data_IF_946972159813
#
_entry.id   IF_946972159813
#
_cell.length_a   1.000
_cell.length_b   1.000
_cell.length_c   1.000
_cell.angle_alpha   90.00
_cell.angle_beta   90.00
_cell.angle_gamma   90.00
#
_symmetry.space_group_name_H-M   'P 1'
#
loop_
_entity.id
_entity.type
_entity.pdbx_description
1 polymer ?
#
# COMPACT_ATOMS: atom_id res chain seq x y z
N UNK A 1 -29.68 -13.07 14.76
CA UNK A 1 -29.35 -11.87 16.16
C UNK A 1 -28.51 -11.07 15.44
N UNK A 2 -28.79 -9.97 15.15
CA UNK A 2 -28.07 -7.93 14.84
C UNK A 2 -26.90 -8.37 15.59
N UNK A 3 -26.70 -8.82 16.15
CA UNK A 3 -25.20 -8.51 17.05
C UNK A 3 -23.93 -9.45 15.89
N UNK A 4 -24.77 -10.50 15.72
CA UNK A 4 -23.44 -11.44 14.73
C UNK A 4 -23.37 -10.62 13.22
N UNK A 5 -24.04 -9.88 12.54
CA UNK A 5 -23.60 -9.40 11.00
C UNK A 5 -22.51 -8.12 11.82
N UNK A 6 -23.34 -7.11 12.69
CA UNK A 6 -22.42 -6.05 13.32
C UNK A 6 -20.69 -6.53 13.45
N UNK A 7 -20.52 -7.88 13.90
CA UNK A 7 -19.40 -8.43 14.34
C UNK A 7 -18.17 -8.73 12.84
N UNK A 8 -19.26 -9.03 12.41
CA UNK A 8 -18.74 -9.31 11.21
C UNK A 8 -18.38 -8.63 10.06
N UNK A 9 -18.82 -7.40 9.96
CA UNK A 9 -18.61 -6.20 9.39
C UNK A 9 -17.62 -5.35 9.69
N UNK A 10 -17.06 -5.62 10.99
CA UNK A 10 -15.83 -4.92 11.67
C UNK A 10 -14.39 -5.85 11.25
N UNK A 11 -14.88 -7.26 11.28
CA UNK A 11 -13.74 -7.85 10.97
C UNK A 11 -13.10 -8.21 9.56
N UNK A 12 -11.56 -7.71 9.01
CA UNK A 12 -10.91 -7.67 8.23
C UNK A 12 -10.91 -9.14 7.58
N UNK A 13 -11.05 -8.90 6.13
CA UNK A 13 -10.97 -10.00 5.12
C UNK A 13 -10.10 -10.92 5.31
N UNK A 14 -8.62 -10.51 5.54
CA UNK A 14 -7.73 -11.59 6.28
C UNK A 14 -8.35 -12.08 7.51
N UNK A 15 -8.83 -11.54 8.48
CA UNK A 15 -9.33 -12.16 9.85
C UNK A 15 -10.35 -12.93 9.72
N UNK A 16 -11.46 -12.92 8.70
CA UNK A 16 -12.33 -13.88 8.61
C UNK A 16 -11.76 -15.19 8.18
N UNK A 17 -10.63 -15.18 6.95
CA UNK A 17 -10.28 -16.56 7.15
C UNK A 17 -9.43 -17.30 8.08
N UNK A 18 -8.71 -16.42 9.28
CA UNK A 18 -8.25 -17.19 10.39
C UNK A 18 -9.15 -17.33 11.90
N UNK A 19 -9.99 -16.45 11.73
CA UNK A 19 -10.57 -16.39 13.19
C UNK A 19 -11.34 -17.74 13.38
N UNK A 20 -10.86 -18.26 15.13
CA UNK A 20 -12.02 -19.44 14.89
C UNK A 20 -13.46 -18.92 15.62
N UNK A 21 -13.81 -20.27 15.61
CA UNK A 21 -15.73 -20.38 15.87
C UNK A 21 -15.90 -19.66 17.08
N UNK A 22 -14.66 -19.96 18.09
CA UNK A 22 -14.84 -19.53 19.58
C UNK A 22 -14.51 -18.30 20.23
N UNK A 23 -13.90 -17.41 18.86
CA UNK A 23 -13.76 -16.01 19.12
C UNK A 23 -15.05 -15.34 19.05
N UNK A 24 -15.38 -15.55 17.56
CA UNK A 24 -16.94 -15.03 17.39
C UNK A 24 -18.19 -15.62 18.21
N UNK A 25 -18.10 -16.49 18.91
CA UNK A 25 -19.22 -16.66 19.65
C UNK A 25 -19.01 -16.16 20.96
N UNK A 26 -17.82 -15.94 21.57
CA UNK A 26 -17.23 -15.10 23.02
C UNK A 26 -17.66 -13.82 22.68
N UNK A 27 -17.60 -13.02 21.21
CA UNK A 27 -17.64 -11.45 21.46
C UNK A 27 -18.88 -11.53 21.09
N UNK A 28 -19.58 -12.28 20.22
CA UNK A 28 -21.27 -12.09 20.06
C UNK A 28 -22.49 -12.41 21.24
N UNK A 29 -21.89 -13.42 21.87
CA UNK A 29 -22.68 -13.23 23.09
C UNK A 29 -22.17 -12.76 24.26
N UNK A 30 -20.99 -12.33 24.22
CA UNK A 30 -20.70 -10.84 25.33
C UNK A 30 -21.99 -9.96 25.29
N UNK A 31 -22.34 -9.70 26.86
CA UNK A 31 -23.58 -9.47 27.42
C UNK A 31 -23.21 -7.60 27.46
N UNK A 32 -21.85 -6.95 27.64
CA UNK A 32 -21.07 -6.06 27.78
C UNK A 32 -21.52 -5.10 26.58
N UNK A 33 -21.79 -3.64 27.31
CA UNK A 33 -22.28 -2.67 26.18
C UNK A 33 -21.74 -1.58 26.58
N UNK A 34 -21.56 -0.37 25.27
CA UNK A 34 -21.21 1.04 25.77
C UNK A 34 -22.84 2.07 25.07
N UNK A 35 -22.86 2.83 25.65
CA UNK A 35 -23.93 4.20 25.34
C UNK A 35 -23.74 4.25 23.72
N UNK A 36 -22.61 4.55 23.62
CA UNK A 36 -22.38 4.73 22.14
C UNK A 36 -22.46 3.74 21.10
N UNK A 37 -23.35 3.41 20.25
CA UNK A 37 -23.56 2.40 19.72
C UNK A 37 -22.72 2.25 18.74
N UNK A 38 -21.87 3.11 18.07
CA UNK A 38 -20.97 3.41 17.32
C UNK A 38 -19.58 3.00 18.01
N UNK A 39 -18.86 3.40 18.80
CA UNK A 39 -17.78 2.79 19.60
C UNK A 39 -17.90 1.49 20.16
N UNK A 40 -19.03 1.10 20.34
CA UNK A 40 -19.86 -0.17 20.65
C UNK A 40 -19.51 -1.39 19.52
N UNK A 41 -19.59 -1.07 18.26
CA UNK A 41 -19.63 -1.76 17.08
C UNK A 41 -17.88 -1.81 16.68
N UNK A 42 -17.35 -0.92 16.98
CA UNK A 42 -15.74 -0.46 16.02
C UNK A 42 -14.74 -0.88 17.57
N UNK A 43 -15.33 -0.74 18.48
CA UNK A 43 -14.04 -1.72 19.59
C UNK A 43 -14.56 -2.24 20.45
N UNK A 44 -15.62 -1.79 21.37
CA UNK A 44 -16.11 -3.16 22.34
C UNK A 44 -16.21 -4.44 21.60
N UNK A 45 -16.85 -4.52 20.21
CA UNK A 45 -17.30 -6.09 19.78
C UNK A 45 -15.88 -6.47 18.84
N UNK A 46 -15.09 -5.50 18.39
CA UNK A 46 -14.33 -5.99 17.29
C UNK A 46 -13.26 -6.93 18.54
N UNK A 47 -12.81 -8.25 18.07
CA UNK A 47 -11.78 -8.85 18.91
C UNK A 47 -10.24 -8.68 18.24
N UNK A 48 -10.12 -8.10 17.18
CA UNK A 48 -8.72 -7.39 16.74
C UNK A 48 -8.58 -6.14 17.79
N UNK A 49 -7.03 -6.28 18.02
CA UNK A 49 -6.69 -4.87 18.75
C UNK A 49 -5.32 -4.48 18.09
N UNK A 50 -4.40 -5.46 17.34
CA UNK A 50 -3.34 -5.40 16.61
C UNK A 50 -2.82 -6.88 15.96
N UNK A 51 -1.83 -6.75 15.96
CA UNK A 51 -1.29 -8.10 15.46
C UNK A 51 -1.06 -9.58 15.98
N UNK A 52 -2.04 -9.74 17.40
CA UNK A 52 -1.87 -10.89 17.81
C UNK A 52 -2.67 -11.57 17.17
N UNK A 53 -2.69 -12.56 17.64
CA UNK A 53 -3.57 -14.23 16.78
C UNK A 53 -4.98 -13.68 17.87
N UNK A 54 -5.72 -14.13 17.59
CA UNK A 54 -7.22 -13.77 18.29
C UNK A 54 -7.42 -14.89 18.97
N UNK A 55 -7.72 -14.55 20.17
CA UNK A 55 -8.16 -15.77 21.50
C UNK A 55 -9.84 -15.06 21.90
N UNK A 56 -10.28 -16.13 22.66
CA UNK A 56 -11.88 -15.76 22.84
C UNK A 56 -11.54 -14.95 24.39
N UNK A 57 -11.52 -13.64 24.66
CA UNK A 57 -10.46 -13.01 26.15
C UNK A 57 -12.05 -12.83 26.94
N UNK A 58 -13.36 -12.45 26.21
CA UNK A 58 -14.49 -11.81 27.32
C UNK A 58 -15.07 -12.41 28.03
N UNK A 59 -15.27 -13.97 27.71
CA UNK A 59 -15.63 -15.15 28.69
C UNK A 59 -14.47 -15.25 30.14
N UNK A 60 -13.28 -15.07 29.62
CA UNK A 60 -11.85 -15.54 30.41
C UNK A 60 -12.38 -13.94 31.33
N UNK A 61 -12.16 -12.57 30.90
CA UNK A 61 -12.24 -11.60 32.06
C UNK A 61 -13.41 -11.84 32.87
N UNK A 62 -14.64 -11.63 32.17
CA UNK A 62 -15.42 -11.89 32.86
C UNK A 62 -16.14 -12.88 34.01
N UNK A 63 -14.92 -13.86 33.96
CA UNK A 63 -15.21 -14.70 35.34
C UNK A 63 -14.04 -14.40 36.17
N UNK A 64 -12.64 -13.89 35.59
CA UNK A 64 -11.47 -13.96 36.63
C UNK A 64 -11.38 -12.05 37.31
N UNK A 65 -11.97 -10.95 36.83
CA UNK A 65 -12.27 -9.80 37.24
C UNK A 65 -14.18 -10.02 38.10
N UNK A 66 -13.54 -9.38 39.16
CA UNK A 66 -14.76 -9.05 40.29
C UNK A 66 -15.46 -8.04 39.68
N UNK A 67 -16.85 -8.35 39.97
CA UNK A 67 -17.96 -7.36 39.30
C UNK A 67 -17.61 -5.82 40.19
N UNK A 68 -17.51 -6.00 41.11
CA UNK A 68 -16.80 -4.68 42.23
C UNK A 68 -15.60 -3.57 41.18
N UNK A 69 -14.65 -4.65 41.16
CA UNK A 69 -13.82 -3.90 40.09
C UNK A 69 -13.49 -3.48 38.64
N UNK A 70 -15.05 -4.36 38.07
CA UNK A 70 -15.63 -3.98 36.78
C UNK A 70 -16.05 -2.57 36.93
N UNK A 71 -16.81 -2.48 37.77
CA UNK A 71 -17.68 -1.22 38.04
C UNK A 71 -16.97 -0.24 38.60
N UNK A 72 -15.51 -0.60 39.37
CA UNK A 72 -14.65 0.57 40.21
C UNK A 72 -14.11 1.41 38.83
N UNK A 73 -13.65 0.34 37.42
CA UNK A 73 -12.90 0.46 36.31
C UNK A 73 -13.55 1.03 35.56
N UNK A 74 -14.88 0.85 35.57
CA UNK A 74 -15.98 1.69 34.37
C UNK A 74 -16.15 3.27 34.66
N UNK A 75 -16.47 3.52 35.99
CA UNK A 75 -16.90 4.28 36.94
C UNK A 75 -15.12 5.51 36.48
N UNK A 76 -14.25 4.69 36.47
CA UNK A 76 -12.60 5.55 36.68
C UNK A 76 -12.03 4.76 36.29
N UNK A 77 -11.41 4.53 34.72
CA UNK A 77 -10.97 3.81 34.09
C UNK A 77 -9.14 4.20 34.44
N UNK A 78 -8.91 5.08 35.21
CA UNK A 78 -7.48 4.97 35.38
C UNK A 78 -7.15 4.17 36.09
N UNK A 79 -8.13 4.12 37.31
CA UNK A 79 -8.08 3.07 38.08
C UNK A 79 -7.21 1.45 37.25
N UNK A 80 -7.64 1.08 36.42
CA UNK A 80 -7.50 0.23 35.58
C UNK A 80 -6.08 0.48 34.77
N UNK A 81 -5.55 1.71 34.67
CA UNK A 81 -4.69 1.84 33.84
C UNK A 81 -3.54 1.91 35.24
N UNK A 82 -3.52 2.16 36.45
CA UNK A 82 -3.25 1.58 37.39
C UNK A 82 -2.23 0.31 37.96
N UNK A 83 -3.72 -0.43 38.01
CA UNK A 83 -3.61 -1.50 37.90
C UNK A 83 -2.75 -2.16 37.02
N UNK A 84 -2.98 -2.13 36.36
CA UNK A 84 -1.56 -2.60 34.69
C UNK A 84 -0.59 -2.29 35.11
N UNK A 85 0.10 -0.88 34.81
CA UNK A 85 0.61 -0.71 35.72
C UNK A 85 1.96 -1.14 36.80
N UNK A 86 0.86 -1.58 37.87
CA UNK A 86 1.55 -2.17 38.84
C UNK A 86 1.52 -3.68 38.72
N UNK A 87 0.66 -4.46 38.27
CA UNK A 87 0.87 -5.89 38.73
C UNK A 87 1.18 -6.28 37.12
N UNK A 88 1.50 -5.83 35.98
CA UNK A 88 2.10 -6.64 34.90
C UNK A 88 3.81 -5.80 34.92
N UNK A 89 4.65 -7.07 34.87
CA UNK A 89 6.16 -6.24 34.66
C UNK A 89 6.40 -6.57 33.00
N UNK A 90 6.91 -5.28 32.82
CA UNK A 90 7.35 -5.46 31.23
C UNK A 90 9.14 -6.15 31.20
N UNK A 91 8.95 -6.77 30.44
CA UNK A 91 10.11 -7.44 30.05
C UNK A 91 10.37 -7.96 28.47
N UNK A 92 11.42 -7.27 28.21
CA UNK A 92 11.41 -6.88 26.74
C UNK A 92 12.58 -8.62 25.91
N UNK A 93 13.00 -8.79 27.02
CA UNK A 93 14.02 -10.56 26.78
C UNK A 93 13.20 -11.69 26.81
N UNK A 94 11.49 -11.08 27.06
CA UNK A 94 10.62 -12.27 27.35
C UNK A 94 10.54 -12.83 26.53
N UNK A 95 10.30 -12.41 25.16
CA UNK A 95 9.55 -12.24 23.83
C UNK A 95 10.32 -12.14 22.42
N UNK A 96 11.23 -13.04 22.49
CA UNK A 96 12.30 -12.38 21.20
C UNK A 96 12.10 -12.99 19.59
N UNK A 97 10.77 -13.75 19.67
CA UNK A 97 10.44 -14.12 18.78
C UNK A 97 9.56 -12.79 18.12
N UNK A 98 8.69 -11.91 19.11
CA UNK A 98 7.64 -11.19 19.10
C UNK A 98 6.36 -11.49 18.32
N UNK A 99 5.91 -12.84 18.80
CA UNK A 99 4.50 -12.73 18.36
C UNK A 99 3.66 -12.50 19.86
N UNK A 100 2.68 -11.53 19.94
CA UNK A 100 2.29 -11.08 21.08
C UNK A 100 1.11 -12.37 21.79
N UNK A 101 1.78 -12.18 22.95
CA UNK A 101 1.42 -13.10 24.54
C UNK A 101 -0.39 -12.49 24.29
N UNK A 102 -0.73 -13.90 24.28
CA UNK A 102 -2.57 -13.57 24.21
C UNK A 102 -2.91 -12.86 25.89
N UNK A 103 -4.35 -11.97 26.01
CA UNK A 103 -4.45 -11.44 26.75
C UNK A 103 -4.58 -12.75 28.20
N UNK A 104 -4.95 -13.33 28.50
CA UNK A 104 -5.17 -14.56 28.75
C UNK A 104 -4.07 -14.87 29.50
N UNK A 105 -2.30 -15.47 28.75
CA UNK A 105 -1.35 -15.82 29.38
C UNK A 105 -0.44 -14.30 30.25
N UNK A 106 -0.88 -13.06 29.59
CA UNK A 106 -0.53 -12.12 30.29
C UNK A 106 -1.22 -12.12 31.82
N UNK A 107 -2.91 -12.20 31.80
CA UNK A 107 -3.22 -12.00 32.87
C UNK A 107 -2.51 -13.48 33.77
N UNK A 108 -2.39 -14.35 33.28
CA UNK A 108 -1.87 -15.42 34.20
C UNK A 108 -0.07 -15.29 34.73
N UNK A 109 0.54 -14.65 33.85
CA UNK A 109 2.36 -14.64 34.03
C UNK A 109 2.33 -13.60 34.49
N UNK A 110 1.48 -12.88 34.88
CA UNK A 110 1.92 -11.03 35.29
C UNK A 110 3.42 -10.64 34.63
N UNK A 111 3.14 -10.98 33.64
CA UNK A 111 4.82 -10.71 32.62
C UNK A 111 4.36 -10.66 30.74
N UNK A 112 4.84 -9.60 30.44
CA UNK A 112 4.54 -9.63 28.84
C UNK A 112 5.88 -8.47 27.99
N UNK A 113 6.08 -8.34 27.30
CA UNK A 113 6.34 -7.47 26.12
C UNK A 113 5.86 -5.98 26.58
N UNK A 114 6.03 -5.44 26.04
CA UNK A 114 5.39 -3.49 26.49
C UNK A 114 4.13 -3.65 25.25
N UNK A 115 4.41 -4.43 24.10
CA UNK A 115 3.31 -4.80 22.98
C UNK A 115 1.99 -5.29 23.71
N UNK A 116 3.00 -6.43 23.93
CA UNK A 116 1.41 -7.55 24.25
C UNK A 116 1.09 -7.03 25.57
N UNK A 117 1.49 -6.22 26.36
CA UNK A 117 0.82 -5.51 27.70
C UNK A 117 -0.25 -4.52 27.33
N UNK A 118 0.53 -3.80 26.19
CA UNK A 118 -0.80 -3.05 25.57
C UNK A 118 -2.26 -3.80 24.56
N UNK A 119 -1.52 -4.64 24.40
CA UNK A 119 -2.91 -5.05 23.73
C UNK A 119 -3.83 -5.94 24.44
N UNK A 120 -3.34 -6.78 25.90
CA UNK A 120 -3.65 -7.06 27.12
C UNK A 120 -4.71 -5.73 27.75
N UNK A 121 -3.65 -5.01 28.10
CA UNK A 121 -4.99 -2.90 28.46
C UNK A 121 -5.91 -3.12 27.72
N UNK A 122 -5.88 -2.88 26.11
CA UNK A 122 -7.40 -3.21 25.36
C UNK A 122 -8.09 -4.25 25.29
N UNK A 123 -7.59 -5.32 25.70
CA UNK A 123 -8.74 -6.16 25.60
C UNK A 123 -9.64 -6.68 27.18
N UNK A 124 -8.60 -6.14 27.82
CA UNK A 124 -9.52 -6.44 29.42
C UNK A 124 -10.41 -5.20 29.28
N UNK A 125 -9.68 -3.98 28.77
CA UNK A 125 -10.98 -2.73 29.03
C UNK A 125 -12.22 -3.15 27.84
N UNK A 126 -11.87 -3.38 26.78
CA UNK A 126 -13.05 -4.24 25.92
C UNK A 126 -14.05 -5.22 26.88
N UNK A 127 -13.51 -5.72 27.45
CA UNK A 127 -14.10 -6.80 28.08
C UNK A 127 -15.23 -6.12 28.81
N UNK A 128 -15.17 -5.00 29.97
CA UNK A 128 -15.80 -4.69 30.58
C UNK A 128 -16.11 -3.49 29.93
N UNK A 129 -16.69 -2.92 28.21
CA UNK A 129 -17.88 -2.27 27.82
C UNK A 129 -16.42 -0.91 27.64
N UNK A 130 -15.72 -0.56 28.09
CA UNK A 130 -14.54 0.56 27.77
C UNK A 130 -14.36 0.74 26.77
N UNK A 131 -14.52 1.46 25.25
CA UNK A 131 -13.70 1.85 24.34
C UNK A 131 -12.62 2.18 24.39
N UNK A 132 -11.51 1.09 23.52
CA UNK A 132 -10.48 1.39 23.91
C UNK A 132 -9.44 0.84 22.58
N UNK A 133 -8.25 1.11 22.32
CA UNK A 133 -7.64 0.99 20.65
C UNK A 133 -5.93 1.45 20.51
N UNK A 134 -5.78 0.46 20.41
CA UNK A 134 -4.10 0.24 20.22
C UNK A 134 -4.50 1.18 18.92
N UNK A 135 -3.67 3.11 18.50
CA UNK A 135 -3.84 3.94 17.09
C UNK A 135 -3.18 3.11 16.52
N UNK A 136 -3.60 2.75 15.08
CA UNK A 136 -3.08 1.97 14.06
C UNK A 136 -1.60 2.98 13.63
N UNK A 137 -2.16 4.23 13.37
CA UNK A 137 -0.87 5.46 13.11
C UNK A 137 0.07 5.27 13.79
N UNK A 138 -0.24 5.84 15.41
CA UNK A 138 0.67 6.33 16.24
C UNK A 138 1.21 5.24 16.99
N UNK A 139 0.56 3.75 17.11
CA UNK A 139 1.02 2.95 17.89
C UNK A 139 0.45 2.91 19.49
N UNK A 140 -0.06 4.18 19.84
CA UNK A 140 -0.04 4.59 21.47
C UNK A 140 -1.50 4.02 21.14
N UNK A 141 -1.85 3.27 23.35
CA UNK A 141 -2.56 3.29 23.54
C UNK A 141 -3.90 4.29 24.25
N UNK A 142 -5.18 3.91 23.54
CA UNK A 142 -5.76 5.13 23.61
C UNK A 142 -7.18 4.70 24.60
N UNK A 143 -7.82 5.53 25.23
CA UNK A 143 -9.30 5.19 25.86
C UNK A 143 -10.38 6.11 24.87
N UNK A 144 -11.27 5.53 24.43
CA UNK A 144 -12.29 6.41 23.83
C UNK A 144 -13.58 6.65 24.41
N UNK A 145 -13.41 8.42 24.92
CA UNK A 145 -14.31 8.88 25.69
C UNK A 145 -15.10 9.88 24.30
N UNK A 146 -16.30 10.13 24.69
CA UNK A 146 -16.91 11.56 24.23
C UNK A 146 -16.30 12.69 23.67
N UNK A 147 -15.85 12.86 24.67
CA UNK A 147 -14.82 14.12 24.29
C UNK A 147 -13.51 13.86 23.78
N UNK A 148 -13.13 12.76 23.59
CA UNK A 148 -12.13 12.13 22.44
C UNK A 148 -11.05 10.92 22.92
N UNK A 149 -10.43 10.60 22.55
CA UNK A 149 -9.20 9.96 22.63
C UNK A 149 -8.47 10.52 23.42
N UNK A 150 -8.13 9.66 24.68
CA UNK A 150 -7.38 9.36 26.31
C UNK A 150 -6.01 8.69 25.56
N UNK A 151 -4.77 9.11 25.39
CA UNK A 151 -3.73 8.75 25.35
C UNK A 151 -3.40 7.50 26.84
N UNK A 152 -3.39 6.82 27.19
CA UNK A 152 -2.80 6.02 28.27
C UNK A 152 -1.17 5.93 27.59
N UNK A 153 -0.48 6.22 28.86
CA UNK A 153 0.49 6.07 29.11
C UNK A 153 0.70 6.00 30.46
N UNK A 154 1.38 4.32 30.47
CA UNK A 154 1.66 3.31 31.59
C UNK A 154 3.00 3.66 32.34
N UNK A 155 3.75 4.73 32.29
CA UNK A 155 4.86 5.05 33.03
C UNK A 155 4.42 6.43 33.55
N UNK A 156 3.86 7.47 32.99
CA UNK A 156 3.59 8.68 33.42
C UNK A 156 2.79 8.88 34.74
N UNK A 157 2.66 10.13 35.69
CA UNK A 157 1.92 10.25 36.24
C UNK A 157 1.04 10.98 36.33
N UNK A 158 0.36 10.98 34.84
CA UNK A 158 -0.89 12.06 34.44
C UNK A 158 -0.93 11.40 33.15
N UNK A 159 -2.29 11.21 32.64
CA UNK A 159 -2.94 11.41 30.97
C UNK A 159 -3.01 12.64 30.50
N UNK A 160 -2.08 12.82 29.50
CA UNK A 160 -2.39 13.95 28.88
C UNK A 160 -3.25 14.01 27.61
N UNK A 161 -4.18 15.13 27.19
CA UNK A 161 -4.97 14.47 26.02
C UNK A 161 -4.27 14.43 25.11
N UNK A 162 -4.42 14.25 24.17
CA UNK A 162 -3.02 14.37 22.96
C UNK A 162 -3.55 15.17 22.18
N UNK A 163 -2.82 16.51 22.15
CA UNK A 163 -2.43 18.04 21.44
C UNK A 163 -2.53 17.21 20.16
N UNK A 164 -3.30 17.75 19.37
CA UNK A 164 -3.47 17.55 17.94
C UNK A 164 -3.33 18.53 17.20
N UNK A 165 -2.80 19.13 15.44
CA UNK A 165 -2.78 20.03 14.83
C UNK A 165 -3.49 19.13 13.42
N UNK A 166 -3.20 20.39 12.33
CA UNK A 166 -3.91 19.60 10.65
C UNK A 166 -2.70 20.06 9.99
N UNK A 167 -2.40 18.84 9.19
CA UNK A 167 -1.11 18.76 8.31
C UNK A 167 -1.72 18.22 7.05
N UNK A 168 -1.41 19.36 5.85
CA UNK A 168 -2.29 19.18 4.58
C UNK A 168 -0.58 19.25 3.95
N UNK A 169 -0.43 18.35 2.54
CA UNK A 169 0.34 19.15 1.49
C UNK A 169 -0.25 19.27 0.41
N UNK A 170 0.21 20.33 -0.63
CA UNK A 170 0.09 20.55 -1.73
C UNK A 170 0.91 19.64 -2.60
N UNK A 171 0.04 19.54 -3.98
CA UNK A 171 0.85 18.58 -4.79
C UNK A 171 0.46 18.50 -6.32
N UNK A 172 1.50 18.82 -7.05
CA UNK A 172 1.31 19.46 -8.56
C UNK A 172 1.71 18.06 -9.21
N UNK A 173 0.50 17.49 -9.51
CA UNK A 173 0.73 16.56 -10.22
C UNK A 173 1.36 15.84 -11.60
N UNK A 174 2.29 15.09 -11.61
CA UNK A 174 3.49 14.55 -12.91
C UNK A 174 2.27 14.04 -13.48
N UNK A 175 2.81 14.18 -15.32
CA UNK A 175 2.21 12.97 -16.07
C UNK A 175 2.01 11.21 -15.61
N UNK A 176 3.59 10.76 -15.22
CA UNK A 176 3.31 9.38 -14.54
C UNK A 176 2.60 9.01 -12.99
N UNK A 177 2.28 10.24 -12.54
CA UNK A 177 1.63 9.93 -11.11
C UNK A 177 0.87 11.16 -10.85
N UNK A 178 -0.50 10.67 -10.52
CA UNK A 178 -1.54 12.18 -10.39
C UNK A 178 -2.05 12.14 -9.11
N UNK A 179 -1.50 10.74 -8.03
CA UNK A 179 -1.97 10.68 -6.88
C UNK A 179 -0.94 9.64 -6.26
N UNK A 180 -0.53 10.09 -5.49
CA UNK A 180 1.05 9.62 -4.90
C UNK A 180 0.57 8.62 -3.90
N UNK A 181 1.04 7.68 -3.14
CA UNK A 181 0.40 6.65 -2.77
C UNK A 181 1.30 6.20 -1.00
N UNK A 182 0.99 6.12 0.02
CA UNK A 182 1.50 6.46 0.89
C UNK A 182 2.65 5.75 1.90
N UNK A 183 3.04 4.62 0.59
CA UNK A 183 4.06 3.38 1.38
C UNK A 183 4.92 3.15 0.05
N UNK A 184 4.29 3.79 -1.02
CA UNK A 184 4.93 3.45 -2.39
C UNK A 184 5.90 4.86 -3.19
N UNK A 185 4.83 5.73 -2.82
CA UNK A 185 5.67 7.13 -3.19
C UNK A 185 6.04 8.16 -1.81
N UNK A 186 5.35 8.04 -0.80
CA UNK A 186 5.66 8.92 0.05
C UNK A 186 5.69 8.27 1.39
N UNK A 187 5.98 8.79 2.75
CA UNK A 187 6.14 8.36 4.04
C UNK A 187 5.66 9.01 5.01
N UNK A 188 5.27 9.09 6.37
CA UNK A 188 5.37 10.05 7.30
C UNK A 188 5.95 9.35 8.52
N UNK A 189 7.00 9.99 8.94
CA UNK A 189 7.28 9.53 10.28
C UNK A 189 7.32 10.80 11.37
N UNK A 190 7.41 10.39 12.37
CA UNK A 190 6.92 11.10 13.98
C UNK A 190 8.58 10.86 14.46
N UNK A 191 9.13 11.90 14.91
CA UNK A 191 10.56 12.30 15.76
C UNK A 191 9.76 12.03 17.09
N UNK A 192 10.46 10.68 18.06
CA UNK A 192 10.07 11.06 18.74
C UNK A 192 11.29 11.13 19.91
N UNK A 193 10.96 11.69 21.36
CA UNK A 193 11.37 12.39 22.37
C UNK A 193 13.15 12.25 22.37
N UNK A 194 12.96 10.84 22.12
CA UNK A 194 14.53 10.28 22.15
C UNK A 194 15.15 10.44 20.61
N UNK A 195 14.62 10.59 19.55
CA UNK A 195 15.29 11.29 18.08
C UNK A 195 15.12 10.48 17.01
N UNK A 196 14.43 8.84 17.76
CA UNK A 196 13.86 8.14 16.53
C UNK A 196 13.34 8.42 16.05
N UNK A 197 12.96 7.45 14.47
CA UNK A 197 12.24 7.64 13.37
C UNK A 197 10.88 7.02 13.83
N UNK A 198 9.38 7.39 14.17
CA UNK A 198 8.09 6.23 13.87
C UNK A 198 7.27 6.18 13.26
N UNK A 199 7.48 5.26 12.53
CA UNK A 199 6.43 5.68 11.07
C UNK A 199 5.46 5.79 11.49
N UNK A 200 4.46 6.56 10.40
CA UNK A 200 2.89 6.52 10.91
C UNK A 200 2.02 5.62 9.67
N UNK A 201 1.97 4.43 10.08
CA UNK A 201 1.02 2.94 10.04
C UNK A 201 -0.49 4.01 9.51
N UNK A 202 -0.83 3.72 8.24
CA UNK A 202 -2.46 3.34 7.63
C UNK A 202 -2.46 2.22 7.00
N UNK A 203 -3.61 2.54 6.06
CA UNK A 203 -4.36 1.57 5.66
C UNK A 203 -3.56 0.96 4.62
N UNK A 204 -2.95 0.03 3.90
CA UNK A 204 -2.33 -0.36 2.11
C UNK A 204 -3.42 -0.25 1.62
N UNK A 205 -3.94 -0.67 2.00
CA UNK A 205 -5.80 -1.73 1.22
C UNK A 205 -5.33 -2.60 0.60
N UNK A 206 -6.20 -3.23 -0.28
CA UNK A 206 -5.93 -4.37 -1.04
C UNK A 206 -5.48 -3.60 -2.57
N UNK A 207 -4.55 -4.54 -2.82
CA UNK A 207 -3.32 -3.93 -4.08
C UNK A 207 -4.31 -4.15 -5.23
N UNK A 208 -5.49 -5.25 -5.47
CA UNK A 208 -6.56 -5.48 -6.95
C UNK A 208 -7.53 -4.88 -6.65
N UNK A 209 -7.51 -3.91 -5.27
CA UNK A 209 -8.79 -3.19 -5.97
C UNK A 209 -8.79 -1.88 -5.86
N UNK A 210 -7.73 -0.83 -5.93
CA UNK A 210 -7.22 0.32 -6.25
C UNK A 210 -6.98 1.23 -4.57
N UNK A 211 -7.18 -0.09 -3.39
CA UNK A 211 -7.10 0.44 -1.91
C UNK A 211 -6.25 1.48 -1.63
N UNK A 212 -5.99 1.67 -0.29
CA UNK A 212 -4.94 2.48 -0.05
C UNK A 212 -4.78 3.71 0.59
N UNK A 213 -4.01 3.96 1.73
CA UNK A 213 -4.14 5.53 1.74
C UNK A 213 -3.29 6.60 0.59
N UNK A 214 -3.58 7.73 -0.22
CA UNK A 214 -3.13 8.37 -0.89
C UNK A 214 -2.47 10.04 -0.18
N UNK A 215 -2.00 11.24 -1.19
CA UNK A 215 -2.14 12.00 -1.09
C UNK A 215 -3.36 12.66 -0.98
N UNK A 216 -4.30 12.51 -1.88
CA UNK A 216 -5.52 13.43 -2.33
C UNK A 216 -6.60 12.46 -0.74
N UNK A 217 -6.36 11.82 -0.41
CA UNK A 217 -7.10 11.10 0.80
C UNK A 217 -6.87 11.75 2.19
N UNK A 218 -5.44 11.75 2.24
CA UNK A 218 -4.51 11.91 3.83
C UNK A 218 -4.31 13.40 3.92
N UNK A 219 -3.82 13.77 2.76
CA UNK A 219 -3.39 15.17 3.08
C UNK A 219 -3.71 16.19 1.99
N UNK A 220 -4.45 16.57 1.27
CA UNK A 220 -5.24 17.39 0.21
C UNK A 220 -6.03 18.37 1.10
N UNK A 221 -7.04 17.60 1.80
CA UNK A 221 -7.89 18.37 3.19
C UNK A 221 -7.28 18.14 4.28
N UNK A 222 -6.07 17.86 4.89
CA UNK A 222 -5.30 17.84 5.49
C UNK A 222 -5.43 16.84 6.80
N UNK A 223 -4.87 15.74 7.53
CA UNK A 223 -4.99 14.93 8.22
C UNK A 223 -4.89 15.58 10.04
N UNK A 224 -5.34 15.13 11.04
CA UNK A 224 -5.06 15.24 12.26
C UNK A 224 -4.21 14.57 12.70
N UNK A 225 -3.05 15.07 13.30
CA UNK A 225 -2.01 14.42 13.60
C UNK A 225 -1.75 15.64 14.86
N UNK A 226 -1.00 13.98 15.55
CA UNK A 226 -0.13 14.82 17.21
C UNK A 226 0.41 15.83 16.95
N UNK A 227 0.74 16.91 17.95
CA UNK A 227 1.45 17.90 17.55
C UNK A 227 3.18 17.31 17.79
N UNK A 228 3.57 17.79 17.39
CA UNK A 228 5.26 17.66 17.54
C UNK A 228 6.52 17.80 15.72
N UNK A 229 7.11 17.18 15.67
CA UNK A 229 8.04 17.07 14.64
C UNK A 229 7.90 16.18 14.11
N UNK A 230 7.95 16.17 13.08
CA UNK A 230 7.83 14.97 11.65
C UNK A 230 8.54 15.16 10.31
N UNK A 231 8.99 13.74 9.85
CA UNK A 231 9.60 14.13 8.64
C UNK A 231 8.70 13.17 7.60
N UNK A 232 8.21 14.77 6.45
CA UNK A 232 7.94 13.69 5.70
C UNK A 232 9.15 13.07 4.35
N UNK A 233 9.35 11.92 3.89
CA UNK A 233 9.93 11.14 2.94
C UNK A 233 8.90 11.13 1.49
N UNK A 234 9.60 11.65 0.45
CA UNK A 234 9.45 11.32 -0.71
C UNK A 234 10.09 10.73 -1.61
N UNK A 235 9.52 9.49 -2.46
CA UNK A 235 10.64 8.85 -3.16
C UNK A 235 10.24 8.20 -4.66
N UNK A 236 11.53 8.76 -5.99
CA UNK A 236 10.88 8.41 -7.27
C UNK A 236 11.82 7.57 -7.18
N UNK A 237 11.27 6.42 -8.31
CA UNK A 237 12.15 5.15 -8.12
C UNK A 237 12.61 5.27 -9.59
N UNK A 238 13.91 4.98 -9.99
CA UNK A 238 14.60 5.44 -11.38
C UNK A 238 14.85 3.89 -11.93
N UNK A 239 15.21 3.40 -13.45
CA UNK A 239 15.10 1.94 -14.00
C UNK A 239 16.37 1.75 -13.13
N UNK A 240 17.42 2.34 -13.25
CA UNK A 240 18.57 2.01 -12.71
C UNK A 240 18.48 1.52 -11.53
N UNK A 241 17.54 1.12 -10.48
CA UNK A 241 17.16 0.99 -9.61
C UNK A 241 17.51 2.00 -8.36
N UNK A 242 18.20 3.27 -8.75
CA UNK A 242 18.20 4.74 -7.81
C UNK A 242 16.77 4.52 -7.46
N UNK A 243 17.12 5.36 -6.47
CA UNK A 243 15.77 6.14 -5.86
C UNK A 243 16.12 7.81 -5.97
N UNK A 244 15.47 9.03 -6.07
CA UNK A 244 15.33 10.18 -5.98
C UNK A 244 14.65 10.58 -5.04
N UNK A 245 15.04 10.52 -3.31
CA UNK A 245 14.62 10.72 -2.35
C UNK A 245 14.42 12.60 -2.05
N UNK A 246 13.18 12.35 -1.34
CA UNK A 246 13.68 13.62 -0.70
C UNK A 246 12.75 13.93 0.59
N UNK A 247 13.48 14.28 1.49
CA UNK A 247 13.35 14.35 3.12
C UNK A 247 12.69 15.84 3.65
N UNK A 248 11.54 16.18 3.98
CA UNK A 248 11.22 17.49 4.49
C UNK A 248 10.79 17.06 5.87
N UNK A 249 11.66 17.74 7.35
CA UNK A 249 11.24 17.95 8.33
C UNK A 249 9.97 19.04 8.59
N UNK A 250 9.24 18.75 9.22
CA UNK A 250 8.08 19.80 9.62
C UNK A 250 7.12 19.50 11.09
N UNK A 251 6.93 20.76 11.54
CA UNK A 251 6.18 20.75 13.00
C UNK A 251 4.93 21.03 12.34
N UNK A 252 4.09 20.21 13.18
CA UNK A 252 2.74 20.11 13.42
C UNK A 252 2.51 20.86 14.99
N UNK A 253 2.09 22.17 14.84
CA UNK A 253 1.54 23.32 15.99
C UNK A 253 0.27 22.44 16.67
N UNK A 254 0.32 22.30 17.61
CA UNK A 254 -1.05 22.47 18.74
C UNK A 254 -2.80 23.27 17.93
N UNK A 255 -3.61 22.70 17.50
CA UNK A 255 -4.80 23.44 17.25
C UNK A 255 -4.60 24.44 15.92
N UNK A 256 -3.22 23.96 15.42
CA UNK A 256 -2.80 24.71 13.99
C UNK A 256 -3.07 23.97 12.50
N UNK A 257 -3.26 24.52 11.58
CA UNK A 257 -2.71 24.00 10.50
C UNK A 257 -1.56 23.76 9.54
N UNK A 258 -1.12 22.99 9.46
CA UNK A 258 0.40 23.34 8.83
C UNK A 258 0.51 22.73 7.42
N UNK A 259 1.34 23.31 6.69
CA UNK A 259 1.29 23.04 5.20
C UNK A 259 2.40 23.05 4.63
N UNK A 260 2.36 22.08 3.91
CA UNK A 260 3.77 21.55 3.38
C UNK A 260 3.48 21.36 1.85
N UNK A 261 4.80 21.03 0.88
CA UNK A 261 4.61 20.74 -0.21
C UNK A 261 4.91 19.45 -0.34
N UNK A 262 4.16 18.55 -0.88
CA UNK A 262 4.39 16.97 -1.54
C UNK A 262 5.60 17.20 -2.30
N UNK A 263 6.64 16.87 -2.63
CA UNK A 263 7.61 16.99 -4.02
C UNK A 263 7.70 15.76 -4.28
N UNK A 264 7.28 15.16 -5.57
CA UNK A 264 8.35 14.33 -6.65
C UNK A 264 9.24 14.42 -7.28
N UNK A 265 10.59 13.48 -7.11
CA UNK A 265 11.66 14.56 -7.46
C UNK A 265 11.67 13.30 -9.26
N UNK A 266 11.81 14.15 -10.36
CA UNK A 266 11.79 13.87 -11.66
C UNK A 266 13.09 14.59 -11.86
N UNK A 267 14.10 13.16 -12.62
CA UNK A 267 14.78 13.54 -13.48
C UNK A 267 14.76 13.44 -14.68
N UNK A 268 15.06 14.34 -15.71
CA UNK A 268 14.39 14.52 -17.13
C UNK A 268 15.96 13.88 -18.08
N UNK A 269 16.82 13.59 -17.60
CA UNK A 269 17.80 12.42 -18.41
C UNK A 269 17.93 11.16 -17.82
N UNK A 270 17.93 10.84 -16.37
CA UNK A 270 17.36 9.32 -16.40
C UNK A 270 16.20 8.90 -16.48
N UNK A 271 15.98 7.62 -17.09
CA UNK A 271 14.82 6.78 -16.98
C UNK A 271 14.51 6.34 -15.58
N UNK A 272 13.11 7.19 -15.47
CA UNK A 272 12.24 6.49 -14.36
C UNK A 272 11.33 5.27 -14.63
N UNK A 273 10.77 4.98 -13.30
CA UNK A 273 9.73 4.23 -13.38
C UNK A 273 8.51 4.55 -13.44
N UNK A 274 7.54 4.38 -14.86
CA UNK A 274 6.15 5.48 -15.15
C UNK A 274 4.94 4.53 -14.96
N UNK A 275 5.32 3.19 -14.64
CA UNK A 275 4.46 2.26 -14.30
C UNK A 275 4.41 0.64 -14.39
N UNK A 276 3.14 0.27 -14.10
CA UNK A 276 3.58 -1.26 -14.16
C UNK A 276 2.67 -1.88 -15.35
N UNK A 277 3.30 -3.20 -15.55
CA UNK A 277 2.88 -4.17 -16.55
C UNK A 277 2.74 -5.35 -16.54
N UNK A 278 2.28 -6.24 -16.84
CA UNK A 278 2.33 -7.58 -16.12
C UNK A 278 3.08 -8.06 -17.73
N UNK A 279 4.01 -8.44 -17.28
CA UNK A 279 5.11 -9.63 -18.00
C UNK A 279 4.89 -11.24 -18.47
N UNK A 280 3.85 -11.74 -17.54
CA UNK A 280 3.57 -12.77 -17.38
C UNK A 280 2.24 -13.07 -18.66
N UNK A 281 1.78 -11.92 -19.05
CA UNK A 281 1.06 -11.50 -19.89
C UNK A 281 0.81 -12.63 -21.26
N UNK A 282 0.15 -13.34 -21.67
CA UNK A 282 -0.20 -14.48 -22.87
C UNK A 282 -0.25 -13.87 -24.17
N UNK A 283 0.74 -13.94 -25.26
CA UNK A 283 0.31 -13.65 -26.60
C UNK A 283 0.76 -14.91 -27.30
N UNK A 284 -0.21 -14.84 -28.10
CA UNK A 284 0.16 -16.10 -29.07
C UNK A 284 1.21 -15.43 -30.72
N UNK A 285 2.66 -16.52 -30.57
CA UNK A 285 3.15 -16.18 -31.58
C UNK A 285 2.76 -16.45 -33.01
N UNK A 286 3.17 -15.95 -33.96
CA UNK A 286 2.73 -15.94 -35.29
C UNK A 286 3.86 -17.24 -35.73
N UNK A 287 4.94 -17.09 -35.62
CA UNK A 287 5.68 -18.72 -35.73
C UNK A 287 5.32 -19.14 -34.54
N UNK A 288 4.73 -20.72 -34.94
CA UNK A 288 4.57 -21.85 -34.27
C UNK A 288 3.09 -21.98 -34.05
N UNK A 289 2.20 -20.87 -33.35
CA UNK A 289 0.73 -20.68 -33.13
C UNK A 289 0.70 -20.98 -31.85
N UNK A 290 1.98 -21.23 -30.69
CA UNK A 290 2.15 -21.43 -29.28
C UNK A 290 1.71 -20.28 -28.67
N UNK A 291 1.04 -20.48 -27.52
CA UNK A 291 0.99 -19.13 -26.16
C UNK A 291 2.00 -19.16 -25.54
N UNK A 292 2.53 -18.16 -25.18
CA UNK A 292 3.35 -17.89 -24.22
C UNK A 292 3.64 -16.60 -23.68
N UNK A 293 4.47 -16.22 -22.44
CA UNK A 293 4.14 -15.51 -21.80
C UNK A 293 5.22 -14.32 -22.21
N UNK A 294 5.11 -12.85 -22.24
CA UNK A 294 5.90 -12.21 -22.54
C UNK A 294 7.44 -12.21 -21.92
N UNK A 295 7.53 -12.78 -20.13
CA UNK A 295 8.55 -13.28 -19.81
C UNK A 295 9.45 -14.67 -20.86
N UNK A 296 8.85 -15.23 -21.08
CA UNK A 296 9.65 -16.31 -21.63
C UNK A 296 9.33 -16.01 -22.53
N UNK A 297 8.98 -15.36 -23.74
CA UNK A 297 9.45 -15.11 -25.00
C UNK A 297 10.72 -14.40 -24.98
N UNK A 298 10.87 -13.02 -24.26
CA UNK A 298 11.95 -12.27 -23.93
C UNK A 298 13.37 -12.46 -23.13
N UNK A 299 12.63 -13.51 -22.20
CA UNK A 299 13.57 -13.93 -20.99
C UNK A 299 14.19 -12.39 -19.69
N UNK A 300 15.08 -13.09 -19.02
CA UNK A 300 15.48 -11.75 -17.83
C UNK A 300 16.17 -10.33 -18.25
N UNK A 301 15.54 -9.51 -17.62
CA UNK A 301 15.98 -8.01 -18.37
C UNK A 301 14.48 -7.25 -18.74
N UNK A 302 15.44 -5.97 -19.77
CA UNK A 302 14.16 -5.03 -20.05
C UNK A 302 13.98 -5.50 -21.80
N UNK A 303 13.08 -5.30 -21.84
CA UNK A 303 12.25 -5.81 -23.39
C UNK A 303 11.41 -4.83 -24.20
N UNK A 304 11.01 -4.68 -25.41
CA UNK A 304 10.10 -3.55 -26.19
C UNK A 304 8.86 -4.63 -26.30
N UNK A 305 7.95 -4.09 -26.01
CA UNK A 305 6.30 -4.34 -26.48
C UNK A 305 5.77 -3.48 -26.90
N UNK A 306 5.43 -3.37 -28.65
CA UNK A 306 4.53 -2.95 -29.56
C UNK A 306 3.78 -3.77 -29.62
N UNK A 307 2.04 -2.77 -29.94
CA UNK A 307 0.97 -2.55 -30.25
C UNK A 307 0.83 -2.10 -31.43
N UNK A 308 0.92 -2.49 -32.73
CA UNK A 308 0.61 -2.38 -33.86
C UNK A 308 -0.73 -2.12 -34.73
N UNK A 309 -1.15 -1.29 -35.41
CA UNK A 309 -2.36 -1.11 -36.23
C UNK A 309 -1.91 -0.77 -37.60
N UNK A 310 -2.59 -2.21 -38.04
CA UNK A 310 -2.21 -2.59 -39.93
C UNK A 310 -2.63 -1.32 -40.71
N UNK A 311 -1.96 -1.19 -41.51
CA UNK A 311 -2.27 -0.16 -42.40
C UNK A 311 -2.42 1.49 -42.25
N UNK A 312 -1.71 1.73 -40.84
CA UNK A 312 -1.86 2.92 -40.31
C UNK A 312 -0.51 3.62 -40.32
N UNK A 313 -0.51 4.63 -41.00
CA UNK A 313 0.66 5.62 -41.32
C UNK A 313 1.44 5.91 -40.16
N UNK A 314 0.86 5.75 -39.08
CA UNK A 314 1.73 5.82 -37.56
C UNK A 314 2.26 4.75 -37.12
N UNK A 315 1.99 3.57 -37.82
CA UNK A 315 2.39 2.19 -37.60
C UNK A 315 3.95 1.87 -38.48
N UNK A 316 3.68 2.42 -39.78
CA UNK A 316 4.50 2.57 -41.05
C UNK A 316 6.10 3.24 -40.46
N UNK A 317 5.79 4.36 -39.75
CA UNK A 317 6.66 5.73 -39.41
C UNK A 317 7.44 5.17 -38.46
N UNK A 318 6.56 4.42 -37.47
CA UNK A 318 7.50 4.13 -36.42
C UNK A 318 8.27 2.50 -36.21
N UNK A 319 7.91 1.54 -37.44
CA UNK A 319 8.58 0.59 -37.84
C UNK A 319 10.07 1.17 -38.74
N UNK A 320 9.62 2.36 -39.63
CA UNK A 320 10.83 2.74 -40.03
C UNK A 320 11.69 3.09 -39.35
N UNK A 321 11.95 4.05 -38.20
CA UNK A 321 12.39 4.18 -37.39
C UNK A 321 12.76 3.23 -36.53
N UNK A 322 12.46 2.74 -35.98
CA UNK A 322 13.07 0.97 -35.75
C UNK A 322 13.61 0.38 -36.60
N UNK A 323 13.29 0.60 -37.79
CA UNK A 323 14.87 -0.70 -38.99
C UNK A 323 16.03 0.66 -38.98
N UNK A 324 15.84 2.02 -38.72
CA UNK A 324 16.99 2.92 -39.09
C UNK A 324 17.90 2.63 -37.84
N UNK A 325 17.81 2.00 -37.10
CA UNK A 325 18.44 1.82 -35.86
C UNK A 325 18.47 0.56 -35.42
N UNK A 326 18.24 -0.68 -36.69
CA UNK A 326 18.71 -1.60 -36.48
C UNK A 326 19.57 -2.31 -35.58
N UNK A 327 21.06 -1.45 -35.84
CA UNK A 327 22.27 -2.15 -35.47
C UNK A 327 22.94 -1.84 -34.35
N UNK A 328 21.68 -0.35 -33.45
CA UNK A 328 22.63 -0.85 -32.24
C UNK A 328 21.17 -1.47 -31.47
N UNK A 329 20.08 -1.80 -32.05
CA UNK A 329 19.21 -2.49 -31.27
C UNK A 329 19.08 -4.13 -31.22
N UNK A 330 20.17 -4.87 -32.33
CA UNK A 330 20.72 -5.98 -32.47
C UNK A 330 21.55 -5.92 -31.31
N UNK A 331 22.55 -4.76 -31.13
CA UNK A 331 23.87 -4.87 -30.15
C UNK A 331 23.34 -4.85 -28.81
N UNK A 332 22.34 -4.41 -28.53
CA UNK A 332 21.54 -4.27 -27.18
C UNK A 332 21.38 -5.21 -27.12
N UNK A 333 20.75 -6.51 -27.88
CA UNK A 333 20.96 -7.65 -27.47
C UNK A 333 19.40 -8.37 -26.64
N UNK A 334 18.50 -7.30 -26.66
CA UNK A 334 17.22 -7.66 -26.13
C UNK A 334 15.95 -7.81 -27.23
N UNK A 335 14.88 -7.93 -26.79
CA UNK A 335 13.64 -8.95 -27.67
C UNK A 335 12.79 -7.71 -27.63
N UNK A 336 12.37 -7.53 -29.33
CA UNK A 336 11.68 -6.74 -29.20
C UNK A 336 10.19 -7.36 -30.07
N UNK A 337 9.21 -7.52 -28.97
CA UNK A 337 7.65 -8.37 -29.14
C UNK A 337 7.02 -7.10 -29.88
N UNK A 338 6.76 -7.64 -31.03
CA UNK A 338 5.85 -6.93 -32.33
C UNK A 338 3.76 -7.77 -31.92
N UNK A 339 2.79 -6.87 -31.30
CA UNK A 339 1.91 -7.59 -31.10
C UNK A 339 0.89 -6.93 -32.49
N UNK A 340 -0.46 -8.08 -32.71
CA UNK A 340 -1.10 -7.43 -33.38
C UNK A 340 -2.36 -7.65 -32.73
N UNK A 341 -3.70 -6.61 -32.76
CA UNK A 341 -4.69 -6.58 -31.83
C UNK A 341 -5.02 -8.07 -32.33
N UNK A 342 -5.53 -8.42 -33.12
CA UNK A 342 -6.24 -9.65 -34.14
C UNK A 342 -5.76 -10.40 -34.96
N UNK A 343 -5.99 -11.43 -35.65
CA UNK A 343 -5.00 -12.38 -36.35
C UNK A 343 -5.25 -11.91 -37.86
N UNK A 344 -6.96 -11.12 -38.43
CA UNK A 344 -7.43 -10.67 -39.54
C UNK A 344 -5.90 -9.28 -39.64
N UNK A 345 -5.57 -8.68 -38.81
CA UNK A 345 -4.74 -7.69 -38.51
C UNK A 345 -3.00 -8.23 -39.38
N UNK A 346 -2.37 -9.21 -38.45
CA UNK A 346 -1.59 -10.08 -38.40
C UNK A 346 -1.26 -10.48 -40.09
N UNK A 347 -2.79 -10.60 -40.57
CA UNK A 347 -2.51 -11.63 -41.83
C UNK A 347 -2.61 -10.28 -43.04
N UNK A 348 -2.75 -9.19 -42.78
CA UNK A 348 -2.49 -8.05 -43.47
C UNK A 348 -1.58 -7.30 -43.32
N UNK A 349 -0.54 -7.62 -42.64
CA UNK A 349 0.83 -7.15 -42.22
C UNK A 349 2.04 -7.92 -42.97
N UNK A 350 2.29 -7.72 -44.05
CA UNK A 350 4.05 -8.01 -44.82
C UNK A 350 5.35 -7.53 -44.33
N UNK A 351 5.55 -8.66 -43.61
CA UNK A 351 7.37 -8.60 -42.91
C UNK A 351 8.72 -8.11 -44.09
N UNK A 352 8.09 -8.39 -45.49
CA UNK A 352 8.74 -7.85 -46.62
C UNK A 352 9.19 -6.00 -46.45
N UNK A 353 7.81 -5.68 -46.28
CA UNK A 353 7.51 -4.08 -46.59
C UNK A 353 8.94 -3.26 -45.62
N UNK A 354 9.01 -4.32 -44.63
CA UNK A 354 10.06 -3.44 -43.52
C UNK A 354 11.53 -4.51 -43.51
N UNK A 355 12.39 -4.62 -44.19
CA UNK A 355 13.54 -5.49 -44.58
C UNK A 355 14.75 -5.10 -43.36
N UNK A 356 14.44 -3.90 -42.52
CA UNK A 356 14.93 -3.61 -42.10
C UNK A 356 14.82 -3.59 -40.33
N UNK A 357 14.19 -4.55 -40.05
CA UNK A 357 14.13 -5.12 -38.48
C UNK A 357 15.00 -5.63 -37.65
N UNK A 358 15.32 -5.67 -36.82
CA UNK A 358 16.52 -6.25 -35.62
C UNK A 358 15.68 -7.65 -36.27
N UNK A 359 16.51 -8.82 -36.20
CA UNK A 359 16.59 -10.17 -35.78
C UNK A 359 15.86 -10.49 -34.23
N UNK A 360 16.01 -9.87 -33.52
CA UNK A 360 15.19 -9.97 -32.35
C UNK A 360 13.87 -9.93 -31.85
N UNK A 361 13.14 -9.45 -33.16
CA UNK A 361 11.56 -9.33 -33.41
C UNK A 361 11.11 -10.73 -33.34
N UNK A 362 10.20 -10.51 -32.50
CA UNK A 362 9.03 -11.75 -32.32
C UNK A 362 7.84 -10.98 -32.47
N UNK A 363 6.96 -11.37 -33.90
CA UNK A 363 5.45 -11.19 -33.74
C UNK A 363 4.57 -12.27 -33.15
N UNK A 364 3.45 -11.45 -32.90
CA UNK A 364 2.88 -12.02 -32.09
C UNK A 364 1.16 -11.56 -31.81
N UNK A 365 -0.03 -11.82 -31.37
CA UNK A 365 -1.32 -11.58 -32.04
C UNK A 365 -1.47 -11.40 -30.06
N UNK A 366 -1.98 -10.58 -29.40
CA UNK A 366 -3.00 -10.44 -28.11
C UNK A 366 -3.92 -11.18 -28.20
N UNK A 367 -3.93 -11.53 -27.28
CA UNK A 367 -5.08 -12.66 -26.55
C UNK A 367 -5.21 -12.41 -25.45
N UNK A 368 -5.00 -11.78 -24.67
CA UNK A 368 -5.44 -10.96 -23.24
C UNK A 368 -5.57 -10.18 -23.22
N UNK A 369 -5.91 -8.98 -24.18
CA UNK A 369 -6.14 -7.45 -24.00
C UNK A 369 -4.80 -6.55 -23.26
N UNK A 370 -3.23 -7.09 -23.81
CA UNK A 370 -2.45 -6.29 -23.38
C UNK A 370 -2.63 -5.04 -24.16
N UNK A 371 -3.07 -4.41 -25.15
CA UNK A 371 -3.24 -3.48 -25.36
C UNK A 371 -3.91 -2.61 -24.64
N UNK A 372 -4.99 -2.90 -24.00
CA UNK A 372 -5.80 -2.46 -23.10
C UNK A 372 -5.05 -2.33 -21.21
N UNK A 373 -4.76 -3.50 -20.84
CA UNK A 373 -3.65 -3.51 -20.15
C UNK A 373 -2.72 -2.27 -19.80
N UNK A 374 -2.06 -2.06 -21.01
CA UNK A 374 -1.02 -0.63 -21.50
C UNK A 374 -1.79 0.72 -21.25
N UNK A 375 -2.91 1.05 -21.75
CA UNK A 375 -3.66 2.01 -21.96
C UNK A 375 -4.17 2.53 -20.17
N UNK A 376 -4.40 1.08 -20.01
CA UNK A 376 -5.41 1.27 -18.12
C UNK A 376 -4.10 1.66 -17.15
N UNK A 377 -2.87 1.33 -17.08
CA UNK A 377 -1.70 1.06 -16.96
C UNK A 377 -0.82 2.38 -16.25
N UNK A 378 -0.63 2.99 -17.84
CA UNK A 378 -0.34 4.14 -18.23
C UNK A 378 -1.16 4.98 -18.60
N UNK A 379 -2.70 5.50 -18.23
CA UNK A 379 -3.16 6.07 -17.79
C UNK A 379 -3.45 7.10 -19.11
N UNK A 380 -3.03 5.96 -20.24
CA UNK A 380 -3.06 6.48 -21.58
C UNK A 380 -4.71 7.50 -21.93
N UNK A 381 -4.66 8.94 -22.43
CA UNK A 381 -5.77 9.53 -22.84
C UNK A 381 -6.45 8.91 -23.85
N UNK A 382 -5.70 8.67 -24.60
CA UNK A 382 -6.09 8.06 -25.84
C UNK A 382 -6.38 6.66 -26.38
N UNK A 383 -7.72 5.92 -25.95
CA UNK A 383 -7.72 4.26 -26.00
C UNK A 383 -7.36 3.73 -26.65
N UNK A 384 -7.74 4.06 -28.30
CA UNK A 384 -7.83 3.22 -29.48
C UNK A 384 -6.90 4.07 -30.20
N UNK A 385 -5.70 4.90 -29.89
CA UNK A 385 -4.65 5.25 -30.82
C UNK A 385 -3.76 4.55 -30.84
N UNK A 386 -3.49 3.62 -32.01
CA UNK A 386 -2.55 2.75 -32.22
C UNK A 386 -1.43 3.76 -33.02
N UNK A 387 -0.15 3.29 -33.20
CA UNK A 387 0.85 2.19 -32.59
C UNK A 387 1.01 2.33 -30.85
N UNK A 388 1.08 1.84 -30.07
CA UNK A 388 1.44 1.83 -29.06
C UNK A 388 2.87 1.00 -28.40
N UNK A 389 3.90 1.64 -28.08
CA UNK A 389 5.22 0.98 -27.93
C UNK A 389 5.62 1.37 -26.08
N UNK A 390 6.26 0.80 -25.50
CA UNK A 390 6.57 0.50 -24.02
C UNK A 390 7.96 -0.53 -24.26
N UNK A 391 8.42 0.06 -23.06
CA UNK A 391 9.67 -0.63 -22.60
C UNK A 391 9.35 -0.86 -21.09
N UNK A 392 9.34 -2.65 -20.97
CA UNK A 392 9.20 -3.00 -19.75
C UNK A 392 10.19 -3.78 -19.47
N UNK A 393 10.69 -4.61 -18.00
CA UNK A 393 11.06 -5.57 -17.80
C UNK A 393 10.32 -6.65 -16.74
N UNK A 394 11.11 -7.41 -16.31
CA UNK A 394 10.68 -9.04 -15.53
C UNK A 394 10.34 -8.90 -14.31
N UNK A 395 10.39 -7.48 -13.89
CA UNK A 395 9.61 -7.44 -12.57
C UNK A 395 8.41 -6.18 -12.97
N UNK A 396 7.82 -6.63 -13.86
CA UNK A 396 6.26 -5.56 -14.63
C UNK A 396 6.73 -4.09 -14.44
N UNK A 397 7.76 -3.80 -14.28
CA UNK A 397 8.32 -2.33 -14.85
C UNK A 397 8.23 -1.98 -15.65
N UNK A 398 7.73 -0.16 -16.16
CA UNK A 398 7.72 -0.08 -17.40
C UNK A 398 8.42 1.44 -17.21
N UNK A 399 9.26 1.55 -18.24
CA UNK A 399 10.26 2.65 -18.36
C UNK A 399 10.29 4.06 -19.49
N UNK A 400 9.21 3.39 -20.39
CA UNK A 400 9.14 3.91 -21.51
C UNK A 400 7.78 3.88 -21.91
N UNK A 401 7.03 4.88 -22.73
CA UNK A 401 5.76 4.92 -23.15
C UNK A 401 5.75 5.78 -24.26
N UNK A 402 5.24 5.22 -25.25
CA UNK A 402 5.16 6.01 -26.50
C UNK A 402 3.92 5.33 -27.23
N UNK A 403 2.98 6.36 -27.92
CA UNK A 403 1.68 6.34 -28.44
C UNK A 403 1.54 7.42 -29.63
N UNK A 404 0.67 6.30 -31.06
CA UNK A 404 0.14 7.27 -31.79
C UNK A 404 1.83 7.58 -32.64
N UNK A 405 0.70 9.05 -33.88
CA UNK A 405 2.49 9.36 -34.73
C UNK A 405 3.42 10.20 -33.84
N UNK A 406 4.58 9.43 -33.71
CA UNK A 406 5.55 9.90 -33.01
C UNK A 406 6.52 9.71 -34.18
N UNK A 407 7.59 11.22 -33.88
CA UNK A 407 8.59 11.27 -35.32
C UNK A 407 9.60 10.70 -33.91
N UNK A 408 10.17 9.93 -34.74
CA UNK A 408 11.77 9.54 -34.07
C UNK A 408 12.12 8.47 -33.39
N UNK A 409 10.35 7.60 -33.36
CA UNK A 409 10.22 6.33 -32.08
C UNK A 409 11.38 6.04 -31.81
N UNK A 410 12.60 5.28 -32.75
CA UNK A 410 13.80 4.65 -32.36
C UNK A 410 14.95 5.35 -31.78
N UNK A 411 15.00 6.17 -31.99
CA UNK A 411 15.77 7.56 -30.94
C UNK A 411 15.28 7.32 -29.72
N UNK A 412 14.15 8.03 -29.46
CA UNK A 412 13.35 7.98 -28.07
C UNK A 412 13.44 6.37 -27.42
N UNK A 413 13.69 5.60 -28.14
CA UNK A 413 14.40 4.30 -27.93
C UNK A 413 15.36 3.77 -27.17
N UNK A 414 16.29 4.03 -27.88
CA UNK A 414 17.70 4.09 -27.95
C UNK A 414 17.96 5.04 -26.73
N UNK A 415 17.30 6.50 -26.40
CA UNK A 415 18.07 7.59 -25.82
C UNK A 415 17.25 6.68 -24.13
N UNK A 416 16.43 5.80 -24.34
CA UNK A 416 15.92 5.45 -22.77
C UNK A 416 16.52 3.93 -22.72
N UNK A 417 16.89 2.86 -24.04
CA UNK A 417 17.92 2.26 -23.68
C UNK A 417 19.44 2.55 -22.99
N UNK A 418 19.62 3.35 -23.53
CA UNK A 418 21.17 3.96 -23.25
C UNK A 418 21.64 4.64 -21.87
N UNK A 419 19.74 4.79 -21.13
CA UNK A 419 19.55 5.09 -19.92
C UNK A 419 19.53 4.28 -19.00
N UNK A 420 19.94 3.01 -19.31
CA UNK A 420 19.05 1.87 -18.34
C UNK A 420 20.68 1.00 -18.07
#
# INVERSE_FOLDING_TARGET
RKGGIDLLQQISAKDLRDVRLDVLIDHMQSRVRTTNAGYFRKYVRNPRVSNEMLTPYKTFFGKVISKEDVEAYVAEPMKMVAWVAKNIQVNKECNLGAPPVSPEGVWKARLADAHSRDIFFVSMARSMGVPARIDEVTGKVQLITDDGAIDVNFEAAGQVPAQRGRLAATYTPIQSLDNPKYYSHFTISKVTPQGSLQLLSYDEGDADMGGGVTWSSLLKEGTSLDAGDYILVTGTRLASGGVLAQMTSLNVKAGGRTETKLVMRENKDEVQVIGNFNSESLFTTLEGGNKQSLLQACGRGYFVVGILGVNQEPTNHALRDISALKADLEKWGRKLVLLFPNQEQAGKYRAADFPGLPNTVIYGIDTEDIAQQIVKNMKLKRKDTLPIFIIADTFNRVVFVSQGYTIGLGEQLMKTVKGL
#
